data_IF_299643751163
#
_entry.id   IF_299643751163
#
_cell.length_a   1.000
_cell.length_b   1.000
_cell.length_c   1.000
_cell.angle_alpha   90.00
_cell.angle_beta   90.00
_cell.angle_gamma   90.00
#
_symmetry.space_group_name_H-M   'P 1'
#
loop_
_entity.id
_entity.type
_entity.pdbx_description
1 polymer ?
#
# COMPACT_ATOMS: atom_id res chain seq x y z
N UNK A 1 14.27 7.47 -3.50
CA UNK A 1 14.35 5.72 -2.68
C UNK A 1 13.12 5.64 -2.09
N UNK A 2 12.78 4.66 -2.11
CA UNK A 2 11.13 4.08 -1.40
C UNK A 2 11.88 3.51 -0.04
N UNK A 3 11.01 4.05 1.10
CA UNK A 3 11.45 3.77 2.03
C UNK A 3 10.08 3.28 3.04
N UNK A 4 10.18 1.82 3.64
CA UNK A 4 8.98 1.82 4.12
C UNK A 4 8.89 2.47 5.47
N UNK A 5 7.89 3.41 5.87
CA UNK A 5 7.98 3.77 6.59
C UNK A 5 6.68 3.87 7.68
N UNK A 6 5.56 2.82 7.85
CA UNK A 6 4.60 2.32 8.47
C UNK A 6 4.08 0.58 7.87
N UNK A 7 3.52 0.39 8.48
CA UNK A 7 3.16 -1.03 8.64
C UNK A 7 1.92 -1.78 9.01
N UNK A 8 1.10 -2.36 8.70
CA UNK A 8 0.41 -3.44 9.19
C UNK A 8 1.06 -4.94 8.83
N UNK A 9 1.59 -5.70 9.77
CA UNK A 9 1.95 -7.19 9.04
C UNK A 9 0.91 -8.26 8.66
N UNK A 10 0.77 -8.51 7.54
CA UNK A 10 0.59 -9.03 6.83
C UNK A 10 -1.22 -8.91 5.92
N UNK A 11 -1.20 -7.45 6.28
CA UNK A 11 -2.24 -6.49 5.54
C UNK A 11 -2.04 -5.60 4.69
N UNK A 12 -1.05 -4.86 5.30
CA UNK A 12 -0.58 -3.43 4.37
C UNK A 12 0.77 -2.75 4.83
N UNK A 13 1.39 -1.98 3.69
CA UNK A 13 3.11 -2.01 3.80
C UNK A 13 2.92 -0.11 3.40
N UNK A 14 3.27 0.74 4.06
CA UNK A 14 3.03 2.28 3.46
C UNK A 14 4.64 2.81 3.11
N UNK A 15 4.81 3.07 2.14
CA UNK A 15 6.35 3.72 1.15
C UNK A 15 6.23 4.89 1.13
N UNK A 16 7.17 5.66 1.33
CA UNK A 16 7.23 6.90 1.18
C UNK A 16 8.72 7.30 -0.37
N UNK A 17 8.40 7.70 -0.92
CA UNK A 17 9.64 8.86 -1.90
C UNK A 17 9.19 9.97 -2.09
N UNK A 18 10.25 10.84 -1.23
CA UNK A 18 10.27 12.20 -1.38
C UNK A 18 8.78 12.90 -0.93
N UNK A 19 7.78 12.98 -1.92
CA UNK A 19 6.41 13.34 -1.79
C UNK A 19 5.30 12.76 -1.91
N UNK A 20 5.99 11.39 -2.16
CA UNK A 20 4.93 10.76 -3.03
C UNK A 20 4.80 9.53 -2.23
N UNK A 21 3.42 8.90 -2.04
CA UNK A 21 3.70 7.71 -0.94
C UNK A 21 2.62 6.50 -2.16
N UNK A 22 3.53 5.19 -1.21
CA UNK A 22 2.74 4.17 -1.99
C UNK A 22 2.08 3.19 -0.91
N UNK A 23 1.20 2.35 -1.01
CA UNK A 23 1.04 1.22 -0.17
C UNK A 23 0.72 -0.04 -1.37
N UNK A 24 1.26 -0.93 -0.22
CA UNK A 24 1.05 -2.41 -0.65
C UNK A 24 -0.32 -2.54 -0.02
N UNK A 25 -1.08 -4.10 -0.45
CA UNK A 25 -2.11 -3.93 0.13
C UNK A 25 -2.28 -5.67 -0.22
N UNK A 26 -2.30 -6.59 1.02
CA UNK A 26 -2.73 -7.71 1.03
C UNK A 26 -4.13 -8.22 1.10
N UNK A 27 -4.88 -8.58 0.01
CA UNK A 27 -6.64 -8.57 0.23
C UNK A 27 -6.98 -10.16 0.28
N UNK A 28 -7.61 -10.67 1.37
CA UNK A 28 -7.22 -12.09 1.40
C UNK A 28 -8.78 -12.62 0.89
N UNK A 29 -8.68 -13.09 -0.08
CA UNK A 29 -10.05 -13.79 -1.08
C UNK A 29 -10.41 -14.92 -0.79
N UNK A 30 -10.20 -15.44 0.40
CA UNK A 30 -10.99 -16.13 1.01
C UNK A 30 -9.59 -17.62 0.36
N UNK A 31 -9.45 -17.82 -0.48
CA UNK A 31 -8.49 -18.80 -1.47
C UNK A 31 -7.52 -18.51 -1.90
N UNK A 32 -7.62 -17.29 -2.12
CA UNK A 32 -5.99 -16.23 -2.95
C UNK A 32 -5.76 -15.43 -1.95
N UNK A 33 -4.61 -14.98 -2.03
CA UNK A 33 -4.36 -13.42 -1.13
C UNK A 33 -3.58 -12.84 -2.41
N UNK A 34 -4.57 -11.67 -2.80
CA UNK A 34 -4.15 -10.40 -3.75
C UNK A 34 -3.12 -9.71 -3.80
N UNK A 35 -2.10 -9.42 -3.91
CA UNK A 35 -1.06 -8.14 -3.23
C UNK A 35 -1.47 -7.08 -3.92
N UNK A 36 -1.83 -5.72 -3.88
CA UNK A 36 -1.37 -4.81 -5.02
C UNK A 36 -0.84 -3.77 -4.48
N UNK A 37 -0.01 -3.32 -5.36
CA UNK A 37 0.80 -1.79 -5.15
C UNK A 37 0.17 -0.80 -5.48
N UNK A 38 -0.13 0.44 -5.14
CA UNK A 38 -1.23 1.42 -5.62
C UNK A 38 -0.29 2.50 -5.02
N UNK A 39 -0.27 3.60 -6.12
CA UNK A 39 -0.20 5.09 -5.64
C UNK A 39 -1.04 5.46 -5.01
N UNK A 40 -0.94 6.48 -4.00
CA UNK A 40 -2.02 6.92 -2.93
C UNK A 40 -2.49 8.57 -3.88
N UNK A 41 -3.57 8.69 -3.88
CA UNK A 41 -3.93 10.15 -4.45
C UNK A 41 -3.38 10.91 -3.15
N UNK A 42 -3.31 12.67 -3.80
CA UNK A 42 -3.20 13.63 -3.08
C UNK A 42 -3.78 14.11 -1.97
N UNK A 43 -5.28 13.37 -1.64
CA UNK A 43 -5.77 13.70 -0.94
C UNK A 43 -5.96 12.53 0.31
N UNK A 44 -5.69 11.54 0.07
CA UNK A 44 -5.27 10.16 1.20
C UNK A 44 -4.31 10.48 1.93
N UNK A 45 -3.04 11.34 0.67
CA UNK A 45 -1.53 11.36 1.23
C UNK A 45 -1.64 12.47 2.54
N UNK A 46 -2.60 13.73 1.99
CA UNK A 46 -2.94 14.83 2.85
C UNK A 46 -4.17 14.36 3.97
N UNK A 47 -4.35 12.61 3.93
CA UNK A 47 -5.24 12.47 5.22
C UNK A 47 -4.41 11.83 6.52
N UNK A 48 -3.46 11.07 5.64
CA UNK A 48 -2.25 10.21 6.11
C UNK A 48 -1.58 11.47 6.80
N UNK A 49 -1.17 12.40 6.25
CA UNK A 49 -0.68 13.28 6.89
C UNK A 49 -1.22 14.23 8.11
N UNK A 50 -2.41 13.98 8.15
CA UNK A 50 -3.22 14.79 9.49
C UNK A 50 -3.42 13.57 10.89
N UNK A 51 -4.09 12.55 10.34
CA UNK A 51 -4.48 11.27 10.90
C UNK A 51 -3.81 10.31 10.94
N UNK A 52 -2.44 10.38 10.42
CA UNK A 52 -1.82 9.25 10.54
C UNK A 52 -1.79 7.97 10.15
N UNK A 53 -1.42 6.25 11.13
CA UNK A 53 -1.81 5.37 10.84
C UNK A 53 -3.45 5.28 10.23
N UNK A 54 -4.43 5.82 11.05
CA UNK A 54 -5.66 5.35 10.99
C UNK A 54 -6.39 5.88 9.58
N UNK A 55 -5.73 6.91 8.98
CA UNK A 55 -5.90 7.00 7.63
C UNK A 55 -5.81 5.93 6.37
N UNK A 56 -4.94 5.28 6.64
CA UNK A 56 -4.40 3.85 5.96
C UNK A 56 -5.07 2.71 6.36
N UNK A 57 -5.52 2.42 7.45
CA UNK A 57 -6.00 1.72 8.35
C UNK A 57 -8.22 1.86 7.11
N UNK A 58 -8.52 3.08 7.05
CA UNK A 58 -9.86 3.28 6.93
C UNK A 58 -9.50 2.99 5.07
N UNK A 59 -8.42 3.56 4.66
CA UNK A 59 -8.02 3.06 3.09
C UNK A 59 -8.29 1.95 2.21
N UNK A 60 -7.54 0.71 3.23
CA UNK A 60 -7.36 -0.36 3.70
C UNK A 60 -8.44 -0.98 3.55
N UNK A 61 -9.21 -0.97 4.54
CA UNK A 61 -10.57 -1.17 5.37
C UNK A 61 -11.48 -1.21 3.60
N UNK A 62 -11.70 0.35 2.73
CA UNK A 62 -12.65 0.59 2.02
C UNK A 62 -12.30 -0.53 0.58
N UNK A 63 -10.79 -0.55 -0.14
CA UNK A 63 -10.62 -1.38 -0.84
C UNK A 63 -10.46 -3.19 -0.66
N UNK A 64 -10.53 -3.50 0.86
CA UNK A 64 -10.76 -4.90 0.58
C UNK A 64 -12.04 -4.80 0.26
N UNK A 65 -13.37 -3.83 1.48
CA UNK A 65 -14.50 -3.90 0.77
C UNK A 65 -14.67 -3.53 -0.53
N UNK A 66 -14.73 -3.20 -1.39
CA UNK A 66 -14.81 -2.82 -2.82
C UNK A 66 -13.97 -3.98 -3.56
N UNK A 67 -12.83 -5.19 -3.18
CA UNK A 67 -12.55 -6.05 -3.69
C UNK A 67 -13.12 -7.30 -3.33
N UNK A 68 -13.78 -7.18 -1.92
CA UNK A 68 -14.89 -8.07 -2.34
C UNK A 68 -16.11 -8.65 -2.69
N UNK A 69 -16.31 -6.84 -3.47
CA UNK A 69 -17.36 -6.93 -3.97
C UNK A 69 -17.12 -7.64 -5.86
N UNK A 70 -16.01 -7.47 -5.48
CA UNK A 70 -15.67 -7.72 -7.16
C UNK A 70 -15.72 -6.58 -8.23
N UNK A 71 -15.33 -5.09 -6.97
CA UNK A 71 -14.63 -3.77 -7.92
C UNK A 71 -12.87 -3.71 -7.77
N UNK A 72 -12.20 -3.83 -9.01
CA UNK A 72 -10.79 -4.21 -8.68
C UNK A 72 -10.40 -2.35 -9.45
N UNK A 73 -11.43 -1.45 -10.05
CA UNK A 73 -11.33 -0.86 -11.30
C UNK A 73 -10.31 0.68 -10.46
N UNK A 74 -10.67 0.72 -8.94
CA UNK A 74 -9.81 0.97 -8.26
C UNK A 74 -8.41 0.96 -8.25
N UNK A 75 -8.12 0.14 -7.90
CA UNK A 75 -6.92 -0.58 -7.94
C UNK A 75 -6.11 -0.40 -9.50
N UNK A 76 -6.85 -0.99 -10.39
CA UNK A 76 -6.00 -1.22 -11.76
C UNK A 76 -5.76 0.55 -11.94
N UNK A 77 -6.92 1.79 -11.89
CA UNK A 77 -6.38 2.68 -12.12
C UNK A 77 -5.17 3.75 -11.44
N UNK A 78 -4.71 2.89 -9.95
CA UNK A 78 -3.71 3.36 -9.21
C UNK A 78 -2.78 2.86 -9.46
N UNK A 79 -2.57 1.78 -10.37
CA UNK A 79 -1.49 0.09 -10.01
C UNK A 79 -0.17 0.90 -10.40
N UNK A 80 0.83 0.81 -9.40
CA UNK A 80 2.10 1.17 -10.08
C UNK A 80 3.06 0.67 -10.80
N UNK A 81 3.43 0.93 -11.80
CA UNK A 81 4.13 0.65 -13.28
C UNK A 81 5.10 -0.50 -12.24
N UNK A 82 5.60 -1.39 -13.31
CA UNK A 82 6.86 -2.37 -12.94
C UNK A 82 8.20 -1.98 -12.62
N UNK A 83 8.53 -0.68 -12.85
CA UNK A 83 9.69 0.04 -12.13
C UNK A 83 9.50 0.24 -10.10
N UNK A 84 8.24 0.74 -9.97
CA UNK A 84 7.73 1.42 -8.43
C UNK A 84 8.08 0.13 -8.30
N UNK A 85 7.43 -0.99 -8.43
CA UNK A 85 6.77 -2.74 -7.73
C UNK A 85 8.37 -3.42 -7.45
N UNK A 86 9.49 -2.95 -8.36
CA UNK A 86 10.77 -3.56 -8.07
C UNK A 86 11.42 -2.77 -7.13
N UNK A 87 11.13 -1.33 -6.80
CA UNK A 87 11.65 -0.57 -5.96
C UNK A 87 10.88 -0.42 -4.25
N UNK A 88 9.49 -0.97 -4.48
CA UNK A 88 8.95 -1.35 -3.01
C UNK A 88 9.70 -3.05 -2.38
N UNK A 89 9.76 -3.73 -3.77
CA UNK A 89 10.59 -4.90 -2.96
C UNK A 89 11.51 -4.94 -2.32
N UNK A 90 12.32 -4.24 -2.94
CA UNK A 90 13.76 -3.53 -2.94
C UNK A 90 14.19 -3.21 -1.29
N UNK A 91 12.83 -2.16 -0.97
CA UNK A 91 12.47 -1.25 -0.06
C UNK A 91 12.18 -1.91 1.07
N UNK A 92 11.06 -3.20 1.28
CA UNK A 92 11.11 -4.59 1.73
C UNK A 92 12.05 -4.89 2.14
N UNK A 93 12.76 -5.64 1.15
CA UNK A 93 14.18 -6.64 1.43
C UNK A 93 15.13 -5.71 2.79
N UNK A 94 15.65 -4.70 2.08
CA UNK A 94 16.29 -3.42 3.02
C UNK A 94 16.13 -3.27 4.34
N UNK A 95 14.45 -3.23 4.47
CA UNK A 95 13.65 -2.41 5.69
C UNK A 95 13.91 -4.14 6.58
N UNK A 96 13.57 -4.77 6.17
CA UNK A 96 13.71 -6.56 6.76
C UNK A 96 15.39 -7.07 7.19
N UNK A 97 16.06 -6.58 6.55
CA UNK A 97 17.67 -6.92 7.00
C UNK A 97 18.04 -5.71 7.90
N UNK A 98 17.51 -4.94 7.82
CA UNK A 98 17.89 -3.77 8.79
C UNK A 98 17.33 -3.76 10.64
N UNK A 99 16.31 -4.47 10.22
CA UNK A 99 15.24 -4.05 11.78
C UNK A 99 15.62 -6.18 11.96
N UNK A 100 16.74 -6.80 12.04
CA UNK A 100 16.97 -8.26 12.00
C UNK A 100 18.53 -7.74 13.02
#
# INVERSE_FOLDING_TARGET
>A
MLKLIDQQPHFWELYQNQDQYYLSIAVDMSSVVSCWDIQLTDSEAEEFKQQGRVAIEDLTNAIVAETYRGDFSNLEARAVPEQIQQEIQTAFKAWRMATR
#
